data_IF_600629302218
#
_entry.id   IF_600629302218
#
_cell.length_a   1.000
_cell.length_b   1.000
_cell.length_c   1.000
_cell.angle_alpha   90.00
_cell.angle_beta   90.00
_cell.angle_gamma   90.00
#
_symmetry.space_group_name_H-M   'P 1'
#
loop_
_entity.id
_entity.type
_entity.pdbx_description
1 polymer ?
#
# COMPACT_ATOMS: atom_id res chain seq x y z
N UNK A 1 1.70 6.47 -8.44
CA UNK A 1 2.08 5.18 -8.37
C UNK A 1 2.18 4.95 -6.52
N UNK A 2 2.59 3.50 -5.92
CA UNK A 2 2.05 3.64 -4.74
C UNK A 2 3.24 4.84 -3.97
N UNK A 3 4.00 4.59 -4.16
CA UNK A 3 5.63 5.76 -3.69
C UNK A 3 4.90 7.19 -3.80
N UNK A 4 5.29 7.73 -5.04
CA UNK A 4 3.91 9.03 -5.15
C UNK A 4 2.68 9.18 -4.30
N UNK A 5 2.10 7.96 -4.12
CA UNK A 5 0.51 8.22 -3.41
C UNK A 5 1.67 8.68 -1.92
N UNK A 6 1.87 7.88 -1.56
CA UNK A 6 3.18 7.77 -0.21
C UNK A 6 3.50 9.51 0.45
N UNK A 7 4.13 9.55 -0.69
CA UNK A 7 4.80 11.11 -0.26
C UNK A 7 3.90 12.00 -0.73
N UNK A 8 3.05 12.20 -1.46
CA UNK A 8 2.11 13.07 -1.74
C UNK A 8 1.20 12.74 0.16
N UNK A 9 0.77 12.12 0.78
CA UNK A 9 0.07 11.87 2.16
C UNK A 9 0.63 12.33 3.12
N UNK A 10 2.35 11.61 3.00
CA UNK A 10 3.19 12.32 3.93
C UNK A 10 3.42 13.86 3.84
N UNK A 11 3.04 14.38 2.57
CA UNK A 11 3.51 16.09 2.36
C UNK A 11 2.10 16.67 3.53
N UNK A 12 0.94 15.98 3.08
CA UNK A 12 0.08 16.38 3.83
C UNK A 12 -0.31 16.68 5.30
N UNK A 13 0.85 15.54 5.80
CA UNK A 13 0.51 14.96 7.12
C UNK A 13 1.08 16.15 7.78
N UNK A 14 2.57 16.68 7.68
CA UNK A 14 3.16 17.46 7.88
C UNK A 14 3.08 18.37 9.01
N UNK A 15 1.86 19.00 8.88
CA UNK A 15 1.31 19.43 9.91
C UNK A 15 0.49 19.34 10.60
N UNK A 16 0.94 17.86 10.79
CA UNK A 16 0.18 17.22 12.34
C UNK A 16 0.41 17.54 13.62
N UNK A 17 -0.33 17.28 14.43
CA UNK A 17 -0.06 18.28 15.98
C UNK A 17 0.68 16.89 16.61
N UNK A 18 0.03 15.59 16.25
CA UNK A 18 0.73 14.34 16.69
C UNK A 18 0.94 13.98 16.42
N UNK A 19 1.58 12.39 16.70
CA UNK A 19 1.98 11.06 15.49
C UNK A 19 1.10 10.69 15.13
N UNK A 20 1.73 10.00 13.85
CA UNK A 20 1.21 9.46 12.52
C UNK A 20 1.98 8.02 12.07
N UNK A 21 1.04 7.22 11.36
CA UNK A 21 1.26 6.36 10.76
C UNK A 21 0.19 6.14 9.29
N UNK A 22 0.84 5.04 8.22
CA UNK A 22 -0.04 4.97 6.82
C UNK A 22 0.25 3.55 6.56
N UNK A 23 -1.73 3.23 6.81
CA UNK A 23 -1.16 1.84 5.97
C UNK A 23 -1.67 2.42 4.03
N UNK A 24 -0.85 1.48 2.97
CA UNK A 24 -1.01 1.62 1.91
C UNK A 24 -2.03 0.76 1.17
N UNK A 25 -2.87 1.54 0.23
CA UNK A 25 -3.83 0.86 -0.08
C UNK A 25 -3.57 0.08 -1.45
N UNK A 26 -3.74 -1.40 -1.85
CA UNK A 26 -3.66 -1.73 -2.54
C UNK A 26 -4.58 -2.01 -3.85
N UNK A 27 -4.99 -1.14 -4.53
CA UNK A 27 -6.26 -0.81 -5.89
C UNK A 27 -6.41 -1.48 -7.11
N UNK A 28 -4.72 -2.48 -7.02
CA UNK A 28 -4.45 -2.83 -8.66
C UNK A 28 -2.99 -3.52 -8.48
N UNK A 29 -2.56 -4.51 -9.63
CA UNK A 29 -1.53 -5.53 -9.06
C UNK A 29 -0.65 -5.19 -10.27
N UNK A 30 0.88 -5.28 -10.55
CA UNK A 30 2.17 -4.95 -11.18
C UNK A 30 3.15 -5.48 -10.67
N UNK A 31 4.24 -5.91 -11.42
CA UNK A 31 5.45 -5.98 -10.66
C UNK A 31 5.97 -4.58 -10.56
N UNK A 32 5.22 -3.73 -10.97
CA UNK A 32 5.77 -2.25 -9.98
C UNK A 32 5.59 -2.49 -8.56
N UNK A 33 4.31 -2.45 -8.49
CA UNK A 33 3.47 -2.32 -7.35
C UNK A 33 4.36 -3.57 -6.54
N UNK A 34 4.71 -4.29 -6.72
CA UNK A 34 5.52 -5.73 -5.82
C UNK A 34 6.87 -5.39 -5.32
N UNK A 35 7.24 -3.78 -6.76
CA UNK A 35 9.12 -3.77 -5.96
C UNK A 35 8.16 -2.58 -5.28
N UNK A 36 6.92 -1.88 -5.33
CA UNK A 36 7.61 -0.41 -4.37
C UNK A 36 6.67 -1.23 -3.09
N UNK A 37 5.80 -1.79 -2.85
CA UNK A 37 5.54 -2.32 -1.37
C UNK A 37 7.12 -3.27 -0.69
N UNK A 38 8.34 -3.84 -1.38
CA UNK A 38 9.39 -4.07 -0.90
C UNK A 38 9.87 -2.62 0.00
N UNK A 39 10.10 -1.55 -1.05
CA UNK A 39 10.83 -0.07 -0.86
C UNK A 39 9.77 0.30 0.27
N UNK A 40 8.48 0.18 0.31
CA UNK A 40 7.73 0.93 1.28
C UNK A 40 8.08 0.01 2.57
N UNK A 41 7.95 -0.88 2.98
CA UNK A 41 8.72 -1.93 4.15
C UNK A 41 10.28 -1.54 4.65
N UNK A 42 11.00 -1.73 3.85
CA UNK A 42 12.38 -1.68 3.96
C UNK A 42 12.90 -0.17 4.21
N UNK A 43 11.99 0.85 3.61
CA UNK A 43 12.82 2.05 3.53
C UNK A 43 11.83 3.20 4.19
N UNK A 44 10.41 3.09 4.13
CA UNK A 44 9.42 4.16 4.73
C UNK A 44 8.65 3.87 5.78
N UNK A 45 9.14 2.59 6.38
CA UNK A 45 8.12 2.26 7.55
C UNK A 45 7.07 1.48 7.44
N UNK A 46 6.54 1.37 6.85
CA UNK A 46 4.91 0.79 6.13
C UNK A 46 5.24 -0.78 6.60
N UNK A 47 4.41 -1.26 7.26
CA UNK A 47 4.38 -2.79 8.03
C UNK A 47 2.68 -3.55 7.55
N UNK A 48 2.01 -2.40 6.76
CA UNK A 48 0.75 -3.00 6.74
C UNK A 48 0.12 -2.56 5.06
N UNK A 49 -0.63 -3.38 4.61
CA UNK A 49 -1.08 -2.90 3.32
C UNK A 49 -3.29 -3.46 3.19
N UNK A 50 -3.50 -2.32 2.80
CA UNK A 50 -5.60 -2.64 3.04
C UNK A 50 -5.89 -2.47 0.99
N UNK A 51 -6.60 -3.77 1.90
CA UNK A 51 -7.42 -3.99 0.41
C UNK A 51 -9.18 -3.51 0.20
N UNK A 52 -9.62 -3.90 -0.74
CA UNK A 52 -11.10 -3.52 -0.60
C UNK A 52 -11.40 -4.99 -1.73
N UNK A 53 -12.61 -5.49 -1.12
CA UNK A 53 -13.47 -6.34 -1.98
C UNK A 53 -14.85 -5.56 -1.92
N UNK A 54 -15.02 -4.53 -1.80
CA UNK A 54 -15.99 -3.78 -2.38
C UNK A 54 -15.70 -2.59 -3.64
N UNK A 55 -16.66 -1.84 -3.84
CA UNK A 55 -16.31 -0.75 -4.45
C UNK A 55 -16.15 -1.20 -6.13
N UNK A 56 -16.72 -2.34 -7.31
CA UNK A 56 -16.43 -2.99 -8.12
C UNK A 56 -16.47 -1.56 -9.28
N UNK A 57 -15.52 -1.61 -9.87
CA UNK A 57 -14.92 -0.15 -11.16
C UNK A 57 -14.62 0.77 -10.39
N UNK A 58 -14.08 1.09 -9.15
CA UNK A 58 -13.04 1.47 -8.44
C UNK A 58 -12.06 1.33 -8.09
N UNK A 59 -12.22 0.73 -6.73
CA UNK A 59 -11.20 0.16 -5.86
C UNK A 59 -10.89 -1.19 -5.29
N UNK A 60 -12.37 -1.90 -5.98
CA UNK A 60 -12.21 -2.93 -5.82
C UNK A 60 -11.11 -4.27 -6.23
N UNK A 61 -9.97 -4.68 -5.38
CA UNK A 61 -9.15 -6.14 -5.98
C UNK A 61 -9.91 -7.49 -6.20
N UNK A 62 -9.60 -7.65 -7.45
CA UNK A 62 -9.65 -8.71 -8.04
C UNK A 62 -9.15 -9.88 -7.35
N UNK A 63 -9.17 -11.08 -6.86
CA UNK A 63 -8.97 -12.22 -6.37
C UNK A 63 -7.61 -12.29 -6.54
N UNK A 64 -7.23 -12.33 -7.93
CA UNK A 64 -5.83 -12.50 -8.61
C UNK A 64 -4.46 -11.68 -7.57
N UNK A 65 -5.10 -10.25 -7.62
CA UNK A 65 -5.05 -9.21 -7.13
C UNK A 65 -4.62 -9.43 -5.59
N UNK A 66 -5.63 -9.97 -4.56
CA UNK A 66 -5.57 -10.52 -3.38
C UNK A 66 -4.77 -11.50 -3.21
N UNK A 67 -4.45 -12.68 -4.04
CA UNK A 67 -3.82 -13.44 -3.58
C UNK A 67 -2.32 -13.39 -3.85
N UNK A 68 -2.07 -12.52 -5.13
CA UNK A 68 -0.15 -12.23 -5.30
C UNK A 68 0.02 -10.80 -4.16
N UNK A 69 -0.98 -10.26 -3.91
CA UNK A 69 -0.44 -8.94 -2.51
C UNK A 69 -0.33 -9.88 -1.26
N UNK A 70 -1.11 -10.64 -1.06
CA UNK A 70 -1.02 -11.83 0.20
C UNK A 70 0.36 -12.06 0.97
N UNK A 71 0.52 -13.06 -0.58
CA UNK A 71 2.12 -13.55 -0.89
C UNK A 71 2.58 -12.50 -0.23
N UNK A 72 2.96 -11.32 -1.09
CA UNK A 72 4.07 -10.35 -0.86
C UNK A 72 4.11 -9.49 0.22
N UNK A 73 2.64 -9.50 0.76
CA UNK A 73 2.84 -9.48 2.30
C UNK A 73 3.35 -10.06 3.43
N UNK A 74 3.24 -11.75 3.06
CA UNK A 74 3.89 -12.72 4.33
C UNK A 74 5.47 -12.51 3.87
N UNK A 75 6.36 -12.66 2.38
CA UNK A 75 7.28 -12.18 2.13
C UNK A 75 8.28 -11.43 2.89
N UNK A 76 7.05 -10.07 3.12
CA UNK A 76 7.59 -8.60 3.31
C UNK A 76 7.67 -8.87 4.87
N UNK A 77 6.79 -9.61 5.82
CA UNK A 77 6.28 -9.23 7.18
C UNK A 77 5.57 -7.67 7.51
N UNK A 78 4.79 -7.89 6.59
CA UNK A 78 3.84 -6.80 6.58
C UNK A 78 2.65 -7.03 6.44
#
# INVERSE_FOLDING_TARGET
SLLEAFHQWRGWAEKSASDYGFHVAITWWSEQVREEMAELVSHHGINSFKHFMAYKNAIMAADDTLVASFERCLELGA
#
